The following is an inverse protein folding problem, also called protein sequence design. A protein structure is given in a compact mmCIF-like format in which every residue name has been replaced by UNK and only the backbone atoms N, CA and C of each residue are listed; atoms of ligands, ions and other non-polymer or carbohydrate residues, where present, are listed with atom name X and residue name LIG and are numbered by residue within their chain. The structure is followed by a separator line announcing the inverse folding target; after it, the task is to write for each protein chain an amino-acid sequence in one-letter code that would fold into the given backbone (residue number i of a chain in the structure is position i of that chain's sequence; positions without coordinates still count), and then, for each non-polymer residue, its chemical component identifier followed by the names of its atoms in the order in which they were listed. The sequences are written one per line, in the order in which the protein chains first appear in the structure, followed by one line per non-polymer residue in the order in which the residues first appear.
data_IF_286859138005
#
_entry.id   IF_286859138005
#
_cell.length_a   1.000
_cell.length_b   1.000
_cell.length_c   1.000
_cell.angle_alpha   90.00
_cell.angle_beta   90.00
_cell.angle_gamma   90.00
#
_symmetry.space_group_name_H-M   'P 1'
#
loop_
_entity.id
_entity.type
_entity.pdbx_description
1 polymer ?
#
# COMPACT_ATOMS: atom_id res chain seq x y z
N UNK A 1 20.35 25.53 22.99
CA UNK A 1 20.38 24.75 21.56
C UNK A 1 19.21 25.18 20.80
N UNK A 2 19.10 25.61 19.51
CA UNK A 2 17.73 26.23 18.98
C UNK A 2 17.83 25.64 17.58
N UNK A 3 16.96 25.32 17.24
CA UNK A 3 16.88 24.57 16.06
C UNK A 3 16.11 25.53 15.13
N UNK A 4 16.34 25.33 13.66
CA UNK A 4 15.82 26.80 12.60
C UNK A 4 14.56 25.81 12.35
N UNK A 5 13.80 26.71 11.75
CA UNK A 5 12.37 26.23 11.00
C UNK A 5 12.19 25.21 9.95
N UNK A 6 13.47 24.65 10.08
CA UNK A 6 13.27 22.95 8.65
C UNK A 6 13.08 23.90 7.26
N UNK A 7 13.19 22.68 6.06
CA UNK A 7 12.90 23.10 4.42
C UNK A 7 12.03 22.29 4.53
N UNK A 8 10.78 22.17 3.97
CA UNK A 8 9.82 21.58 3.22
C UNK A 8 10.19 21.22 1.39
N UNK A 9 11.02 20.37 1.37
CA UNK A 9 11.19 19.81 0.15
C UNK A 9 10.10 18.85 -0.55
N UNK A 10 9.01 19.31 -1.51
CA UNK A 10 7.98 18.78 -2.11
C UNK A 10 8.59 18.47 -3.77
N UNK A 11 8.92 17.83 -3.98
CA UNK A 11 9.05 16.59 -5.23
C UNK A 11 7.84 16.01 -6.28
N UNK A 12 8.06 16.95 -7.30
CA UNK A 12 6.55 16.17 -7.92
C UNK A 12 7.25 15.11 -9.13
N UNK A 13 6.66 13.86 -8.60
CA UNK A 13 7.37 12.57 -9.59
C UNK A 13 6.77 12.79 -11.50
N UNK A 14 7.55 12.47 -12.34
CA UNK A 14 6.72 12.70 -13.91
C UNK A 14 6.01 11.50 -13.93
N UNK A 15 4.52 11.66 -13.66
CA UNK A 15 3.45 10.65 -14.15
C UNK A 15 3.18 10.95 -15.33
N UNK A 16 3.78 9.59 -16.35
CA UNK A 16 3.14 9.88 -17.85
C UNK A 16 2.20 9.16 -18.19
N UNK A 17 1.20 8.78 -17.50
CA UNK A 17 0.21 7.99 -17.65
C UNK A 17 -1.09 9.05 -17.81
N UNK A 18 -1.68 9.16 -18.77
CA UNK A 18 -2.85 9.76 -18.86
C UNK A 18 -4.07 8.85 -18.23
N UNK A 19 -4.00 8.64 -17.19
CA UNK A 19 -5.14 7.49 -16.46
C UNK A 19 -6.50 8.32 -16.45
N UNK A 20 -7.36 7.26 -15.99
CA UNK A 20 -8.46 7.96 -15.84
C UNK A 20 -8.81 7.92 -14.42
N UNK A 21 -9.42 8.91 -13.75
CA UNK A 21 -9.63 8.91 -12.42
C UNK A 21 -10.57 7.62 -11.66
N UNK A 22 -10.53 7.02 -10.96
CA UNK A 22 -10.86 6.70 -10.25
C UNK A 22 -11.57 6.47 -8.69
N UNK A 23 -12.86 6.20 -8.38
CA UNK A 23 -13.48 6.01 -6.80
C UNK A 23 -13.65 5.04 -6.68
N UNK A 24 -13.64 5.17 -4.91
CA UNK A 24 -13.77 3.62 -4.54
C UNK A 24 -14.30 4.05 -3.29
N UNK A 25 -15.59 3.31 -2.87
CA UNK A 25 -16.09 3.56 -1.33
C UNK A 25 -15.15 2.00 -0.76
N UNK A 26 -14.95 2.51 0.50
CA UNK A 26 -14.21 1.28 1.18
C UNK A 26 -14.43 1.59 2.38
N UNK A 27 -15.10 0.24 2.75
CA UNK A 27 -15.93 0.12 4.24
C UNK A 27 -15.06 -0.97 5.32
N UNK A 28 -15.27 -0.11 6.53
CA UNK A 28 -14.57 -0.55 7.48
C UNK A 28 -14.29 -2.39 8.19
N UNK A 29 -13.91 -2.96 8.09
CA UNK A 29 -13.50 -4.68 8.12
C UNK A 29 -14.55 -4.94 9.41
N UNK A 30 -14.50 -4.44 10.31
CA UNK A 30 -15.27 -4.48 11.66
C UNK A 30 -16.40 -4.72 11.34
N UNK A 31 -17.34 -5.81 12.07
CA UNK A 31 -18.58 -5.50 11.74
C UNK A 31 -19.42 -4.95 12.72
N UNK A 32 -18.69 -4.34 13.80
CA UNK A 32 -19.60 -3.15 14.34
C UNK A 32 -19.64 -1.83 14.33
N UNK A 33 -18.48 -1.46 13.26
CA UNK A 33 -18.64 -0.06 12.29
C UNK A 33 -19.19 -0.15 11.25
N UNK A 34 -20.38 0.75 10.68
CA UNK A 34 -20.92 1.63 9.41
C UNK A 34 -19.51 2.35 9.13
N UNK A 35 -18.16 2.27 9.59
CA UNK A 35 -17.59 3.81 9.16
C UNK A 35 -17.35 3.37 7.54
N UNK A 36 -17.28 4.62 6.65
CA UNK A 36 -17.14 3.78 4.95
C UNK A 36 -16.18 5.82 4.62
N UNK A 37 -15.46 5.11 4.13
CA UNK A 37 -14.82 6.14 3.47
C UNK A 37 -14.21 6.32 1.84
N UNK A 38 -14.22 7.66 1.23
CA UNK A 38 -14.12 7.51 -0.05
C UNK A 38 -12.32 7.82 -0.30
N UNK A 39 -11.60 6.38 -1.50
CA UNK A 39 -10.18 6.90 -1.65
C UNK A 39 -10.45 7.61 -3.25
N UNK A 40 -10.01 8.41 -3.61
CA UNK A 40 -9.91 8.61 -4.89
C UNK A 40 -8.19 8.73 -5.84
N UNK A 41 -8.03 8.09 -6.84
CA UNK A 41 -6.89 7.40 -6.96
C UNK A 41 -6.64 7.94 -8.78
N UNK A 42 -5.31 7.23 -9.24
CA UNK A 42 -5.30 7.71 -10.13
C UNK A 42 -5.75 9.22 -11.22
N UNK A 43 -5.64 10.28 -10.16
CA UNK A 43 -5.75 11.19 -10.71
C UNK A 43 -4.28 12.09 -11.77
N UNK A 44 -4.71 13.13 -12.92
CA UNK A 44 -3.01 13.47 -13.38
C UNK A 44 -2.92 14.37 -12.31
N UNK A 45 -1.64 14.62 -12.22
CA UNK A 45 -0.98 15.90 -11.13
C UNK A 45 -1.42 17.18 -10.88
N UNK A 46 -1.74 16.92 -9.74
CA UNK A 46 -2.89 17.89 -8.76
C UNK A 46 -2.33 19.16 -8.91
N UNK A 47 -2.04 19.89 -9.64
CA UNK A 47 -1.93 20.82 -10.62
C UNK A 47 -3.70 22.09 -10.50
N UNK A 48 -3.90 21.87 -9.28
CA UNK A 48 -5.34 22.37 -8.60
C UNK A 48 -5.74 21.78 -7.71
N UNK A 49 -7.01 22.55 -7.03
CA UNK A 49 -8.28 22.01 -6.30
C UNK A 49 -9.01 20.73 -6.86
N UNK A 50 -9.12 19.48 -6.09
CA UNK A 50 -10.08 19.18 -6.05
C UNK A 50 -11.08 19.00 -5.53
N UNK A 51 -12.22 18.76 -6.20
CA UNK A 51 -13.67 19.22 -5.63
C UNK A 51 -14.41 17.67 -5.22
N UNK A 52 -14.07 17.08 -4.02
CA UNK A 52 -15.32 15.89 -3.86
C UNK A 52 -16.60 15.55 -3.27
N UNK A 53 -17.26 15.34 -3.57
CA UNK A 53 -18.30 14.91 -3.40
C UNK A 53 -19.08 14.09 -1.89
N UNK A 54 -19.29 13.87 -0.74
CA UNK A 54 -19.89 12.90 0.19
C UNK A 54 -20.84 13.14 0.68
N UNK A 55 -22.10 12.15 0.16
CA UNK A 55 -23.23 12.32 0.74
C UNK A 55 -24.17 13.62 0.34
N UNK A 56 -23.50 14.43 -0.82
CA UNK A 56 -24.04 15.14 -1.77
C UNK A 56 -23.65 16.81 -0.91
N UNK A 57 -22.43 16.83 -0.04
CA UNK A 57 -21.64 17.66 0.53
C UNK A 57 -19.84 18.21 -0.46
N UNK A 58 -20.23 19.14 -0.59
CA UNK A 58 -19.27 19.59 -1.32
C UNK A 58 -17.49 18.92 -0.64
N UNK A 59 -16.49 19.37 -0.79
CA UNK A 59 -15.23 19.25 -0.09
C UNK A 59 -14.12 19.74 -0.75
N UNK A 60 -13.46 20.73 -0.43
CA UNK A 60 -12.18 20.83 -1.06
C UNK A 60 -11.23 20.18 -0.75
N UNK A 61 -10.03 19.01 -0.99
CA UNK A 61 -9.10 18.38 -1.27
C UNK A 61 -8.09 19.16 -1.21
N UNK A 62 -6.84 19.42 -0.26
CA UNK A 62 -5.58 19.76 -0.47
C UNK A 62 -4.21 18.77 -0.51
N UNK A 63 -4.95 17.59 0.58
CA UNK A 63 -3.69 17.00 0.09
C UNK A 63 -3.74 16.02 -0.53
N UNK A 64 -2.50 15.08 -0.67
CA UNK A 64 -2.32 14.36 -1.85
C UNK A 64 -1.58 13.02 -1.23
N UNK A 65 -1.81 11.98 -1.39
CA UNK A 65 -0.80 11.00 -1.24
C UNK A 65 -0.43 10.20 -2.27
N UNK A 66 1.13 9.76 -2.14
CA UNK A 66 1.53 9.50 -3.73
C UNK A 66 1.58 7.61 -3.40
N UNK A 67 1.00 7.06 -4.33
CA UNK A 67 1.25 5.74 -4.06
C UNK A 67 1.88 5.42 -5.09
N UNK A 68 3.42 4.63 -4.81
CA UNK A 68 3.96 3.76 -5.43
C UNK A 68 3.29 2.43 -5.65
N UNK A 69 2.87 2.04 -6.47
CA UNK A 69 2.94 0.63 -7.04
C UNK A 69 3.94 -0.49 -7.41
N UNK A 70 4.45 -0.85 -6.21
CA UNK A 70 6.37 -1.64 -6.21
C UNK A 70 6.20 -2.55 -7.42
N UNK A 71 4.54 -3.27 -7.50
CA UNK A 71 4.80 -3.82 -8.84
C UNK A 71 4.77 -3.44 -10.48
N UNK A 72 4.45 -2.35 -10.44
CA UNK A 72 4.43 -1.94 -11.99
C UNK A 72 5.28 -0.28 -12.11
N UNK A 73 6.03 0.30 -11.77
CA UNK A 73 6.63 1.49 -10.95
C UNK A 73 6.16 2.36 -11.61
N UNK A 74 4.84 2.53 -11.65
CA UNK A 74 3.80 3.52 -11.34
C UNK A 74 3.81 4.30 -10.37
N UNK A 75 4.12 5.55 -10.33
CA UNK A 75 3.43 6.60 -9.50
C UNK A 75 1.98 6.86 -9.88
N UNK A 76 0.84 6.93 -8.72
CA UNK A 76 -0.02 7.29 -8.83
C UNK A 76 -0.56 8.37 -7.60
N UNK A 77 -1.03 9.64 -7.89
CA UNK A 77 -1.92 10.27 -7.06
C UNK A 77 -3.07 9.70 -6.18
N UNK A 78 -3.28 9.63 -4.64
CA UNK A 78 -4.57 8.93 -4.26
C UNK A 78 -4.94 10.14 -3.02
N UNK A 79 -6.12 10.49 -2.95
CA UNK A 79 -6.44 11.28 -1.56
C UNK A 79 -7.74 10.35 -0.92
N UNK A 80 -7.77 10.93 0.16
CA UNK A 80 -8.53 9.86 0.61
C UNK A 80 -9.61 11.24 1.59
N UNK A 81 -11.12 10.81 1.81
CA UNK A 81 -12.12 11.63 2.09
C UNK A 81 -13.09 11.05 2.90
N UNK A 82 -13.97 11.79 3.65
CA UNK A 82 -15.34 11.03 4.16
C UNK A 82 -15.75 12.45 4.96
N UNK A 83 -17.20 12.46 5.11
CA UNK A 83 -18.34 13.27 5.82
C UNK A 83 -18.09 13.20 7.39
N UNK A 84 -18.07 13.85 8.47
CA UNK A 84 -17.92 14.13 9.69
C UNK A 84 -19.06 12.52 10.34
N UNK A 85 -20.22 12.36 9.47
CA UNK A 85 -21.07 11.14 9.64
C UNK A 85 -20.09 9.83 9.90
N UNK A 86 -18.92 9.53 9.29
CA UNK A 86 -18.18 8.54 8.87
C UNK A 86 -19.35 7.15 7.42
N UNK A 87 -20.10 7.71 7.27
CA UNK A 87 -21.20 6.77 6.76
C UNK A 87 -21.36 6.98 5.30
N UNK A 88 -20.53 7.55 4.22
CA UNK A 88 -20.34 7.76 3.15
C UNK A 88 -20.98 6.74 2.14
N UNK A 89 -22.61 6.67 1.64
CA UNK A 89 -22.81 6.28 0.38
C UNK A 89 -22.72 6.67 -0.57
N UNK A 90 -22.19 7.62 -1.31
CA UNK A 90 -21.93 7.77 -2.54
C UNK A 90 -20.61 8.68 -2.58
N UNK A 91 -19.65 8.76 -3.05
CA UNK A 91 -18.66 8.89 -3.40
C UNK A 91 -18.38 9.33 -4.73
N UNK A 92 -18.32 10.75 -4.90
CA UNK A 92 -17.87 11.52 -6.10
C UNK A 92 -16.82 12.36 -6.37
N UNK A 93 -15.56 12.60 -7.15
CA UNK A 93 -14.78 13.61 -7.54
C UNK A 93 -14.73 14.02 -9.06
N UNK A 94 -14.52 15.97 -9.02
CA UNK A 94 -14.01 16.44 -10.30
C UNK A 94 -12.78 16.85 -9.68
N UNK A 95 -12.06 17.07 -11.40
CA UNK A 95 -10.83 17.25 -11.03
C UNK A 95 -10.50 17.95 -13.18
N UNK A 96 -10.74 19.13 -12.87
CA UNK A 96 -10.74 20.21 -14.20
C UNK A 96 -12.15 19.72 -14.99
N UNK A 97 -11.89 18.84 -15.99
CA UNK A 97 -13.54 18.66 -16.59
C UNK A 97 -13.82 17.17 -16.48
N UNK A 98 -12.78 16.76 -15.97
CA UNK A 98 -12.72 14.98 -15.98
C UNK A 98 -13.65 15.11 -13.89
N UNK A 99 -14.83 14.02 -14.18
CA UNK A 99 -15.59 13.49 -13.35
C UNK A 99 -15.15 12.16 -12.97
N UNK A 100 -15.48 11.55 -11.65
CA UNK A 100 -15.29 10.21 -11.36
C UNK A 100 -16.02 9.65 -10.45
N UNK A 101 -16.93 8.64 -10.92
CA UNK A 101 -17.90 8.70 -10.37
C UNK A 101 -17.69 7.06 -9.21
N UNK A 102 -18.13 6.91 -8.16
CA UNK A 102 -18.23 5.48 -7.30
C UNK A 102 -18.50 4.40 -8.44
N UNK A 103 -17.36 3.24 -8.63
CA UNK A 103 -17.27 2.21 -9.29
C UNK A 103 -18.25 1.46 -8.71
N UNK A 104 -19.26 1.19 -9.14
CA UNK A 104 -20.44 -0.05 -8.45
C UNK A 104 -20.05 -1.40 -8.45
N UNK A 105 -19.69 -2.05 -7.41
CA UNK A 105 -19.35 -3.29 -7.52
C UNK A 105 -18.51 -3.86 -6.80
N UNK A 106 -17.63 -3.55 -6.46
CA UNK A 106 -16.39 -4.04 -5.61
C UNK A 106 -16.22 -3.74 -3.96
N UNK A 107 -17.64 -4.58 -3.84
CA UNK A 107 -17.54 -4.56 -2.08
C UNK A 107 -16.90 -5.74 -1.84
N UNK A 108 -15.59 -5.76 -2.26
CA UNK A 108 -14.67 -6.67 -0.93
C UNK A 108 -14.66 -6.94 0.31
N UNK A 109 -15.42 -7.59 0.73
CA UNK A 109 -15.19 -7.44 2.74
C UNK A 109 -13.80 -8.42 2.79
N UNK A 110 -12.95 -8.95 1.62
CA UNK A 110 -11.53 -9.23 2.21
C UNK A 110 -10.91 -8.47 1.37
N UNK A 111 -9.80 -8.18 2.41
CA UNK A 111 -8.18 -7.78 1.43
C UNK A 111 -7.49 -9.03 1.26
N UNK A 112 -8.17 -9.84 0.59
CA UNK A 112 -7.20 -10.89 -0.13
C UNK A 112 -5.83 -10.60 -0.87
N UNK A 113 -5.20 -11.08 -0.11
CA UNK A 113 -3.78 -10.92 -0.54
C UNK A 113 -3.52 -11.82 -1.16
N UNK A 114 -4.69 -13.03 -1.30
CA UNK A 114 -4.47 -14.14 -2.14
C UNK A 114 -4.77 -14.20 -3.99
N UNK A 115 -5.31 -12.64 -4.57
CA UNK A 115 -5.12 -12.28 -5.71
C UNK A 115 -3.67 -13.00 -6.49
N UNK A 116 -3.65 -13.06 -7.57
CA UNK A 116 -2.12 -13.55 -7.60
C UNK A 116 -1.39 -12.41 -8.26
N UNK A 117 -1.38 -11.31 -8.02
CA UNK A 117 -0.73 -9.53 -7.74
C UNK A 117 -0.06 -9.72 -6.59
N UNK A 118 0.18 -10.15 -5.29
CA UNK A 118 1.08 -10.01 -4.63
C UNK A 118 1.93 -11.08 -4.10
N UNK A 119 2.99 -11.17 -5.25
CA UNK A 119 3.99 -12.11 -5.30
C UNK A 119 4.38 -11.75 -4.01
N UNK A 120 4.00 -12.80 -2.99
CA UNK A 120 5.22 -12.21 -1.59
C UNK A 120 6.59 -11.92 -2.19
N UNK A 121 7.18 -10.66 -1.82
CA UNK A 121 8.84 -10.98 -1.87
C UNK A 121 9.95 -11.99 -1.76
N UNK A 122 10.30 -12.23 -2.94
CA UNK A 122 11.47 -13.44 -2.64
C UNK A 122 12.40 -13.14 -1.96
N UNK A 123 12.00 -12.05 -1.29
CA UNK A 123 13.49 -11.95 -0.36
C UNK A 123 13.24 -12.11 1.18
N UNK A 124 11.74 -12.43 1.49
CA UNK A 124 11.38 -12.81 2.70
C UNK A 124 11.81 -14.43 3.10
N UNK A 125 11.60 -15.35 1.41
CA UNK A 125 11.32 -16.31 1.56
C UNK A 125 13.35 -17.22 1.72
N UNK A 126 13.76 -16.62 1.17
CA UNK A 126 15.24 -17.07 0.80
C UNK A 126 15.81 -16.60 2.08
N UNK A 127 15.28 -15.37 3.36
CA UNK A 127 16.12 -15.38 4.54
C UNK A 127 16.23 -16.57 5.23
N UNK A 128 14.35 -17.38 5.22
CA UNK A 128 13.94 -18.52 5.43
C UNK A 128 15.36 -20.00 5.16
N UNK A 129 15.54 -19.76 4.03
CA UNK A 129 16.27 -21.06 3.31
C UNK A 129 17.65 -20.98 3.28
N UNK A 130 18.37 -19.96 3.53
CA UNK A 130 19.21 -19.70 4.25
C UNK A 130 19.70 -20.06 5.30
N UNK A 131 18.81 -19.71 6.10
CA UNK A 131 18.76 -20.04 7.84
C UNK A 131 18.76 -21.59 8.21
N UNK A 132 17.74 -21.96 7.13
CA UNK A 132 17.81 -23.67 7.18
C UNK A 132 18.89 -24.32 6.54
N UNK A 133 19.81 -24.17 5.55
CA UNK A 133 21.53 -24.50 5.33
C UNK A 133 22.28 -24.02 5.98
N UNK A 134 22.24 -23.09 6.67
CA UNK A 134 23.45 -22.68 7.78
C UNK A 134 23.53 -23.38 9.07
N UNK A 135 22.38 -23.81 9.31
CA UNK A 135 21.86 -24.81 10.28
C UNK A 135 22.09 -26.55 10.65
N UNK A 136 21.82 -26.85 8.87
CA UNK A 136 21.97 -27.68 8.66
C UNK A 136 23.95 -28.00 8.61
N UNK A 137 24.42 -26.85 7.68
CA UNK A 137 25.82 -27.18 7.68
C UNK A 137 26.53 -27.26 9.50
N UNK A 138 25.90 -26.59 10.39
CA UNK A 138 26.31 -26.53 11.76
C UNK A 138 26.53 -27.94 12.28
N UNK A 139 25.15 -28.74 11.86
CA UNK A 139 25.01 -30.05 12.09
C UNK A 139 26.08 -30.95 11.84
N UNK A 140 26.20 -30.66 10.70
CA UNK A 140 27.10 -31.68 9.55
C UNK A 140 29.11 -31.33 9.87
N UNK A 141 28.91 -29.86 11.11
CA UNK A 141 30.05 -30.11 11.09
C UNK A 141 30.77 -30.32 12.78
N UNK A 142 29.75 -30.13 13.56
CA UNK A 142 29.56 -31.12 14.85
C UNK A 142 29.56 -32.38 14.67
N UNK A 143 28.61 -32.86 13.81
CA UNK A 143 28.80 -34.77 13.74
C UNK A 143 30.01 -35.12 13.53
N UNK A 144 31.25 -34.39 12.07
CA UNK A 144 31.95 -34.44 11.64
C UNK A 144 33.14 -34.34 12.90
N UNK A 145 33.05 -33.51 13.44
CA UNK A 145 33.94 -33.26 14.64
C UNK A 145 33.60 -34.50 15.47
N UNK A 146 32.69 -34.51 16.39
CA UNK A 146 32.54 -35.73 16.96
C UNK A 146 33.10 -37.36 16.58
N UNK A 147 32.88 -37.55 14.97
CA UNK A 147 33.25 -38.71 14.83
C UNK A 147 34.93 -38.54 14.77
N UNK A 148 35.57 -37.40 14.14
CA UNK A 148 36.98 -37.67 14.21
C UNK A 148 37.46 -37.77 15.37
N UNK A 149 36.68 -37.21 16.47
CA UNK A 149 37.72 -37.27 17.62
C UNK A 149 37.52 -38.51 17.94
N UNK A 150 36.27 -39.12 18.10
CA UNK A 150 36.24 -40.37 18.39
C UNK A 150 37.31 -41.28 17.46
N UNK A 151 37.56 -41.13 16.27
CA UNK A 151 38.45 -42.11 15.39
C UNK A 151 39.96 -42.04 15.95
N UNK A 152 40.40 -40.59 16.18
CA UNK A 152 41.60 -40.31 16.69
C UNK A 152 41.96 -40.82 18.31
N UNK A 153 40.91 -40.86 18.98
CA UNK A 153 41.14 -41.55 20.16
C UNK A 153 40.65 -43.00 20.26
N UNK A 154 39.85 -44.00 19.69
CA UNK A 154 39.48 -45.60 19.45
C UNK A 154 40.82 -45.93 18.90
N UNK A 155 41.85 -45.33 17.56
CA UNK A 155 42.87 -46.28 17.01
C UNK A 155 44.17 -45.44 17.66
#
# INVERSE_FOLDING_TARGET
MTFGSGTKLNVKPKTTQKTDASVYLLKSNQESESESVCLATDFPSPDGTITAYVNGKTQNLTGTLMLDSSSDNKWRYGTVFWDDTMSANECKIEHGTKTAEEFPGIYSNTCDSSSSTFETDERLNTVSFEVFGLRCLVIKGIIFNIISTQRIWSG
#
